data_IF_511455866415
#
_entry.id   IF_511455866415
#
_cell.length_a   1.000
_cell.length_b   1.000
_cell.length_c   1.000
_cell.angle_alpha   90.00
_cell.angle_beta   90.00
_cell.angle_gamma   90.00
#
_symmetry.space_group_name_H-M   'P 1'
#
loop_
_entity.id
_entity.type
_entity.pdbx_description
1 polymer ?
#
# COMPACT_ATOMS: atom_id res chain seq x y z
N UNK A 1 58.59 -4.71 2.89
CA UNK A 1 58.74 -6.61 3.48
C UNK A 1 56.90 -6.25 3.91
N UNK A 2 56.09 -7.25 3.42
CA UNK A 2 56.58 -8.57 2.30
C UNK A 2 55.23 -8.96 1.48
N UNK A 3 55.30 -9.36 0.25
CA UNK A 3 54.21 -9.67 -0.78
C UNK A 3 54.05 -10.52 -0.30
N UNK A 4 52.82 -11.52 -0.32
CA UNK A 4 52.35 -12.57 -1.18
C UNK A 4 51.06 -12.50 -1.94
N UNK A 5 50.79 -12.94 -3.25
CA UNK A 5 50.21 -13.09 -4.22
C UNK A 5 49.38 -14.57 -4.60
N UNK A 6 48.24 -15.00 -4.47
CA UNK A 6 48.11 -16.17 -5.08
C UNK A 6 46.73 -16.24 -5.36
N UNK A 7 45.66 -16.28 -6.61
CA UNK A 7 46.29 -16.78 -7.91
C UNK A 7 45.66 -18.08 -8.46
N UNK A 8 44.79 -17.95 -9.28
CA UNK A 8 43.90 -19.21 -10.09
C UNK A 8 43.06 -19.65 -9.34
N UNK A 9 42.03 -20.51 -9.81
CA UNK A 9 41.77 -21.41 -11.22
C UNK A 9 40.41 -21.38 -11.90
N UNK A 10 40.29 -21.34 -13.44
CA UNK A 10 39.31 -21.64 -14.18
C UNK A 10 38.64 -23.44 -13.76
N UNK A 11 37.84 -23.69 -14.43
CA UNK A 11 36.99 -24.49 -15.11
C UNK A 11 36.33 -24.77 -16.27
N UNK A 12 36.60 -24.95 -17.69
CA UNK A 12 35.52 -25.01 -18.21
C UNK A 12 35.39 -26.71 -18.32
N UNK A 13 33.88 -26.81 -19.25
CA UNK A 13 33.64 -28.27 -19.71
C UNK A 13 32.18 -27.81 -20.63
N UNK A 14 31.98 -28.82 -21.19
CA UNK A 14 31.74 -28.76 -23.01
C UNK A 14 30.47 -29.61 -23.58
N UNK A 15 30.54 -29.44 -24.95
CA UNK A 15 28.86 -29.76 -25.75
C UNK A 15 28.71 -31.08 -25.65
N UNK A 16 27.44 -31.61 -26.28
CA UNK A 16 27.06 -32.45 -26.87
C UNK A 16 25.56 -31.87 -27.92
N UNK A 17 25.23 -31.65 -28.73
CA UNK A 17 25.32 -32.87 -30.22
C UNK A 17 23.87 -33.67 -29.97
N UNK A 18 22.92 -33.19 -30.90
CA UNK A 18 21.52 -33.61 -31.44
C UNK A 18 20.50 -33.35 -32.52
N UNK A 19 21.48 -33.46 -33.84
CA UNK A 19 21.25 -33.57 -35.47
C UNK A 19 19.92 -34.46 -35.26
N UNK A 20 18.33 -33.61 -35.87
CA UNK A 20 18.00 -34.66 -36.53
C UNK A 20 17.95 -33.83 -37.89
N UNK A 21 18.28 -34.76 -39.21
CA UNK A 21 17.63 -34.28 -40.63
C UNK A 21 16.51 -35.50 -40.44
N UNK A 22 15.50 -35.18 -41.10
CA UNK A 22 14.72 -35.59 -41.78
C UNK A 22 13.82 -34.99 -42.98
N UNK A 23 13.38 -35.75 -43.97
CA UNK A 23 13.67 -34.88 -45.55
C UNK A 23 12.32 -34.97 -46.16
N UNK A 24 12.15 -34.40 -47.28
CA UNK A 24 10.72 -33.84 -48.08
C UNK A 24 9.81 -34.81 -48.69
N UNK A 25 8.59 -34.31 -48.71
CA UNK A 25 7.60 -34.90 -50.08
C UNK A 25 6.56 -33.98 -50.44
N UNK A 26 6.69 -33.77 -50.97
CA UNK A 26 5.78 -32.86 -52.17
C UNK A 26 4.78 -33.52 -52.67
N UNK A 27 3.20 -32.37 -52.25
CA UNK A 27 2.05 -32.90 -52.99
C UNK A 27 1.60 -31.95 -53.11
N UNK A 28 0.74 -31.52 -53.98
CA UNK A 28 -0.29 -30.74 -54.84
C UNK A 28 -1.36 -30.48 -53.91
N UNK A 29 -2.35 -29.65 -53.66
CA UNK A 29 -3.57 -29.29 -53.53
C UNK A 29 -3.75 -28.30 -52.66
N UNK A 30 -4.62 -27.02 -53.62
CA UNK A 30 -4.99 -26.20 -53.19
C UNK A 30 -6.30 -26.49 -52.86
N UNK A 31 -7.35 -26.30 -51.35
CA UNK A 31 -8.50 -25.26 -51.78
C UNK A 31 -8.30 -24.20 -50.75
N UNK A 32 -9.23 -23.58 -51.14
CA UNK A 32 -9.52 -22.08 -50.70
C UNK A 32 -10.11 -22.59 -49.83
N UNK A 33 -10.49 -22.34 -48.07
CA UNK A 33 -11.84 -22.29 -47.19
C UNK A 33 -10.99 -21.09 -46.27
N UNK A 34 -11.90 -20.07 -46.14
CA UNK A 34 -11.78 -19.14 -45.07
C UNK A 34 -11.36 -18.78 -44.11
N UNK A 35 -10.46 -18.11 -43.80
CA UNK A 35 -9.84 -17.95 -42.39
C UNK A 35 -10.73 -17.64 -41.61
N UNK A 36 -11.55 -18.00 -40.36
CA UNK A 36 -11.93 -17.40 -39.27
C UNK A 36 -10.82 -16.74 -38.24
N UNK A 37 -11.16 -15.52 -37.72
CA UNK A 37 -10.35 -14.72 -36.90
C UNK A 37 -10.50 -15.74 -35.75
N UNK A 38 -9.13 -16.33 -35.70
CA UNK A 38 -8.84 -16.78 -34.45
C UNK A 38 -8.53 -15.70 -33.49
N UNK A 39 -9.60 -15.53 -32.62
CA UNK A 39 -9.60 -14.47 -31.75
C UNK A 39 -7.93 -14.70 -31.19
N UNK A 40 -7.63 -14.15 -31.03
CA UNK A 40 -6.43 -14.24 -29.74
C UNK A 40 -7.37 -13.72 -28.40
N UNK A 41 -7.20 -14.79 -27.57
CA UNK A 41 -8.07 -14.84 -26.68
C UNK A 41 -7.63 -13.99 -25.47
N UNK A 42 -7.95 -13.03 -25.75
CA UNK A 42 -7.63 -11.86 -24.63
C UNK A 42 -7.95 -12.46 -23.52
N UNK A 43 -6.61 -13.42 -22.76
CA UNK A 43 -7.14 -12.81 -21.31
C UNK A 43 -6.41 -11.24 -21.09
N UNK A 44 -7.51 -10.51 -21.24
CA UNK A 44 -7.70 -9.55 -20.98
C UNK A 44 -7.56 -9.85 -19.49
N UNK A 45 -6.51 -9.66 -18.92
CA UNK A 45 -6.41 -10.24 -17.25
C UNK A 45 -7.66 -8.81 -16.76
N UNK A 46 -8.05 -9.80 -15.62
CA UNK A 46 -9.16 -9.32 -14.89
C UNK A 46 -8.98 -8.01 -13.85
N UNK A 47 -8.04 -7.57 -14.20
CA UNK A 47 -7.74 -6.11 -13.32
C UNK A 47 -8.48 -5.48 -12.61
N UNK A 48 -9.54 -5.44 -14.23
CA UNK A 48 -10.65 -3.90 -13.93
C UNK A 48 -11.92 -4.41 -13.70
N UNK A 49 -12.54 -5.68 -14.00
CA UNK A 49 -13.75 -6.54 -13.45
C UNK A 49 -14.67 -6.53 -12.08
N UNK A 50 -13.37 -6.48 -10.91
CA UNK A 50 -14.60 -6.76 -9.76
C UNK A 50 -14.22 -5.82 -8.82
N UNK A 51 -13.50 -4.66 -8.87
CA UNK A 51 -13.06 -4.13 -7.75
C UNK A 51 -13.94 -2.68 -8.14
N UNK A 52 -14.62 -1.75 -7.26
CA UNK A 52 -15.53 -1.11 -6.87
C UNK A 52 -14.81 -0.08 -6.91
N UNK A 53 -15.36 1.11 -7.89
CA UNK A 53 -14.72 2.34 -8.47
C UNK A 53 -14.04 3.39 -7.09
N UNK A 54 -13.38 3.67 -6.85
CA UNK A 54 -12.50 4.51 -6.17
C UNK A 54 -13.73 5.86 -5.61
N UNK A 55 -14.04 6.02 -4.40
CA UNK A 55 -15.01 6.95 -4.08
C UNK A 55 -14.69 8.41 -4.50
N UNK A 56 -15.74 9.27 -4.75
CA UNK A 56 -15.44 10.19 -5.77
C UNK A 56 -15.65 11.43 -3.78
N UNK A 57 -14.59 11.60 -3.59
CA UNK A 57 -14.00 13.18 -2.68
C UNK A 57 -14.31 14.17 -3.03
N UNK A 58 -15.19 15.16 -2.77
CA UNK A 58 -14.97 16.63 -2.87
C UNK A 58 -15.44 17.23 -1.53
N UNK A 59 -16.25 16.60 -0.87
CA UNK A 59 -16.35 17.30 0.56
C UNK A 59 -16.44 15.98 1.31
N UNK A 60 -16.06 16.37 2.53
CA UNK A 60 -16.29 15.46 3.89
C UNK A 60 -17.33 16.47 4.61
N UNK A 61 -18.26 15.37 5.38
CA UNK A 61 -19.23 16.08 6.15
C UNK A 61 -19.17 15.08 8.06
N UNK A 62 -18.38 13.96 7.59
CA UNK A 62 -18.71 13.48 9.00
C UNK A 62 -17.10 12.49 8.89
N UNK A 63 -16.65 12.25 10.01
CA UNK A 63 -15.26 11.32 10.15
C UNK A 63 -15.82 10.04 10.12
N UNK A 64 -17.35 9.51 10.11
CA UNK A 64 -17.77 8.45 9.27
C UNK A 64 -17.33 8.08 7.99
N UNK A 65 -17.50 8.88 7.32
CA UNK A 65 -17.42 9.20 5.35
C UNK A 65 -15.70 9.32 5.64
N UNK A 66 -15.24 10.31 6.43
CA UNK A 66 -13.68 10.18 6.01
C UNK A 66 -13.57 8.55 6.36
N UNK A 67 -13.42 8.27 7.04
CA UNK A 67 -13.04 7.01 7.69
C UNK A 67 -13.80 5.61 6.49
N UNK A 68 -14.69 5.72 5.90
CA UNK A 68 -15.38 5.07 4.95
C UNK A 68 -14.73 4.72 3.58
N UNK A 69 -13.79 6.13 3.47
CA UNK A 69 -13.69 6.46 1.96
C UNK A 69 -11.92 5.79 2.01
N UNK A 70 -11.48 6.56 3.20
CA UNK A 70 -9.71 6.31 3.16
C UNK A 70 -9.46 4.70 3.46
N UNK A 71 -10.67 3.99 4.30
CA UNK A 71 -10.32 2.22 4.24
C UNK A 71 -10.64 2.03 3.43
N UNK A 72 -11.33 2.24 1.99
CA UNK A 72 -11.83 1.90 0.78
C UNK A 72 -10.34 2.07 0.14
N UNK A 73 -9.83 3.22 0.07
CA UNK A 73 -8.59 3.67 -0.55
C UNK A 73 -7.55 2.51 -0.18
N UNK A 74 -7.09 2.49 1.42
CA UNK A 74 -6.21 1.53 1.98
C UNK A 74 -6.02 -0.19 1.79
N UNK A 75 -7.81 -0.40 1.51
CA UNK A 75 -8.06 -1.83 0.98
C UNK A 75 -7.48 -2.11 -0.60
N UNK A 76 -7.93 -0.96 -1.47
CA UNK A 76 -7.46 -0.98 -2.57
C UNK A 76 -5.38 -0.77 -2.57
N UNK A 77 -4.85 0.14 -2.13
CA UNK A 77 -3.58 0.20 -2.23
C UNK A 77 -3.39 -1.55 -1.01
N UNK A 78 -3.08 -2.37 -0.84
CA UNK A 78 -2.92 -3.63 0.04
C UNK A 78 -3.26 -4.31 -1.04
N UNK A 79 -4.41 -4.49 -1.95
CA UNK A 79 -4.56 -5.31 -3.22
C UNK A 79 -3.52 -5.02 -4.44
N UNK A 80 -3.08 -3.79 -4.53
CA UNK A 80 -1.93 -3.27 -5.29
C UNK A 80 -0.51 -3.79 -5.23
N UNK A 81 -0.70 -3.83 -4.14
CA UNK A 81 0.71 -4.13 -2.95
C UNK A 81 1.01 -5.81 -3.01
N UNK A 82 0.32 -6.59 -2.99
CA UNK A 82 0.02 -7.60 -3.14
C UNK A 82 -0.21 -8.32 -4.72
N UNK A 83 -0.23 -7.21 -5.55
CA UNK A 83 -0.45 -8.13 -6.75
C UNK A 83 0.92 -7.48 -7.69
N UNK A 84 1.80 -6.60 -6.95
CA UNK A 84 3.14 -5.82 -7.32
C UNK A 84 3.81 -7.01 -7.24
N UNK A 85 3.67 -7.81 -5.86
CA UNK A 85 4.84 -8.97 -5.06
C UNK A 85 4.43 -10.53 -6.27
N UNK A 86 3.03 -10.68 -7.10
CA UNK A 86 3.26 -12.16 -7.40
C UNK A 86 3.16 -12.03 -8.79
N UNK A 87 3.40 -10.48 -9.32
CA UNK A 87 3.46 -10.50 -11.01
C UNK A 87 4.78 -10.41 -11.15
N UNK A 88 5.85 -11.09 -12.25
CA UNK A 88 6.66 -11.33 -12.63
C UNK A 88 6.73 -9.54 -13.42
N UNK A 89 7.71 -8.72 -12.98
CA UNK A 89 7.99 -7.62 -14.31
C UNK A 89 8.04 -7.98 -15.28
N UNK A 90 6.70 -7.38 -15.89
CA UNK A 90 6.63 -6.76 -17.76
C UNK A 90 6.55 -5.45 -17.85
N UNK A 91 6.58 -4.96 -18.66
CA UNK A 91 6.47 -3.54 -19.11
C UNK A 91 4.60 -3.51 -19.12
N UNK A 92 3.50 -3.98 -19.59
CA UNK A 92 2.34 -3.77 -19.73
C UNK A 92 1.80 -3.90 -18.20
N UNK A 93 2.31 -4.79 -16.98
CA UNK A 93 2.05 -4.83 -15.64
C UNK A 93 2.18 -2.96 -14.82
N UNK A 94 3.76 -3.41 -15.40
CA UNK A 94 4.14 -1.86 -14.68
C UNK A 94 3.50 -0.23 -15.00
N UNK A 95 3.21 -0.43 -16.59
CA UNK A 95 2.24 0.53 -17.26
C UNK A 95 0.95 0.83 -16.30
N UNK A 96 0.41 -0.74 -16.24
CA UNK A 96 -1.21 -0.60 -15.31
C UNK A 96 -0.56 -0.42 -13.74
N UNK A 97 0.24 -0.40 -13.10
CA UNK A 97 0.53 -0.10 -11.91
C UNK A 97 0.48 1.20 -11.66
N UNK A 98 1.54 1.58 -12.45
CA UNK A 98 1.42 3.20 -12.75
C UNK A 98 0.84 4.14 -12.84
N UNK A 99 -0.24 3.55 -13.84
CA UNK A 99 -1.47 4.35 -13.48
C UNK A 99 -2.50 4.23 -12.68
N UNK A 100 -2.45 2.99 -11.95
CA UNK A 100 -2.97 2.60 -10.96
C UNK A 100 -2.69 3.59 -9.71
N UNK A 101 -1.02 3.29 -9.34
CA UNK A 101 -0.90 4.56 -8.50
C UNK A 101 -0.82 6.30 -8.62
N UNK A 102 -0.74 6.31 -10.03
CA UNK A 102 -1.39 7.80 -9.83
C UNK A 102 -2.61 8.56 -9.65
N UNK A 103 -3.57 7.33 -9.99
CA UNK A 103 -5.09 7.32 -9.40
C UNK A 103 -5.15 7.42 -8.56
N UNK A 104 -4.39 6.61 -7.47
CA UNK A 104 -4.59 6.49 -5.90
C UNK A 104 -3.70 7.97 -5.22
N UNK A 105 -2.90 8.10 -5.63
CA UNK A 105 -1.94 9.67 -5.15
C UNK A 105 -2.95 11.07 -5.52
N UNK A 106 -3.61 11.14 -6.81
CA UNK A 106 -4.33 12.15 -6.94
C UNK A 106 -5.67 12.10 -6.10
N UNK A 107 -5.65 10.99 -5.65
CA UNK A 107 -6.99 10.81 -4.75
C UNK A 107 -7.02 11.02 -3.21
N UNK A 108 -5.81 10.75 -2.98
CA UNK A 108 -5.16 10.70 -1.56
C UNK A 108 -5.13 12.51 -1.64
N UNK A 109 -4.42 13.11 -2.41
CA UNK A 109 -4.36 14.56 -2.08
C UNK A 109 -5.58 15.04 -2.06
N UNK A 110 -6.84 14.91 -3.18
CA UNK A 110 -8.08 15.64 -3.17
C UNK A 110 -8.72 14.79 -1.41
N UNK A 111 -8.36 13.89 -1.16
CA UNK A 111 -8.78 13.33 0.49
C UNK A 111 -8.59 14.54 1.42
N UNK A 112 -7.06 14.48 1.55
CA UNK A 112 -6.63 15.70 2.26
C UNK A 112 -6.96 16.68 2.27
N UNK A 113 -7.05 17.14 1.23
CA UNK A 113 -8.07 18.88 0.86
C UNK A 113 -9.17 18.68 1.54
N UNK A 114 -10.26 17.92 1.28
CA UNK A 114 -11.62 17.73 1.81
C UNK A 114 -11.86 17.52 3.66
N UNK A 115 -10.52 16.86 3.96
CA UNK A 115 -10.54 16.51 5.19
C UNK A 115 -9.87 17.56 5.84
N UNK A 116 -9.18 18.41 5.29
CA UNK A 116 -8.90 19.80 5.87
C UNK A 116 -9.31 20.59 5.84
N UNK A 117 -10.57 20.93 4.74
CA UNK A 117 -11.66 21.46 4.82
C UNK A 117 -13.00 21.19 5.79
N UNK A 118 -12.98 20.15 6.30
CA UNK A 118 -13.70 19.78 7.15
C UNK A 118 -13.12 19.94 8.73
N UNK A 119 -12.23 19.65 8.48
CA UNK A 119 -11.20 19.99 10.40
C UNK A 119 -11.44 21.42 10.46
N UNK A 120 -11.53 22.32 9.30
CA UNK A 120 -11.72 23.99 9.72
C UNK A 120 -12.81 24.63 10.44
N UNK A 121 -13.84 23.97 9.88
CA UNK A 121 -15.29 23.93 10.48
C UNK A 121 -15.70 23.60 11.49
N UNK A 122 -15.57 21.73 11.76
CA UNK A 122 -15.75 21.12 12.77
C UNK A 122 -15.08 21.02 14.09
N UNK A 123 -13.72 21.25 13.84
CA UNK A 123 -12.85 20.91 14.54
C UNK A 123 -12.60 21.61 15.78
N UNK A 124 -13.45 22.84 16.20
CA UNK A 124 -13.97 23.64 17.44
C UNK A 124 -14.63 22.89 18.67
N UNK A 125 -15.43 22.14 17.73
CA UNK A 125 -17.07 21.21 18.71
C UNK A 125 -16.30 20.24 18.83
N UNK A 126 -15.00 19.78 18.63
CA UNK A 126 -14.99 18.00 18.35
C UNK A 126 -14.18 17.93 20.00
N UNK A 127 -15.02 16.59 20.13
CA UNK A 127 -14.94 15.83 21.26
C UNK A 127 -13.54 15.34 21.49
N UNK A 128 -12.72 14.77 22.70
CA UNK A 128 -11.84 14.27 22.88
C UNK A 128 -11.72 13.23 21.95
N UNK A 129 -12.83 12.05 21.63
CA UNK A 129 -12.91 10.57 20.89
C UNK A 129 -12.79 10.84 19.90
N UNK A 130 -13.47 12.08 18.64
CA UNK A 130 -13.48 12.64 17.46
C UNK A 130 -12.41 13.18 17.58
N UNK A 131 -11.34 13.76 17.67
CA UNK A 131 -9.88 14.27 18.00
C UNK A 131 -9.25 12.87 17.71
N UNK A 132 -9.70 12.09 18.25
CA UNK A 132 -8.41 10.82 18.35
C UNK A 132 -8.41 10.20 17.82
N UNK A 133 -9.75 9.95 16.94
CA UNK A 133 -10.26 9.34 15.36
C UNK A 133 -9.60 10.19 14.63
N UNK A 134 -9.92 11.59 14.42
CA UNK A 134 -8.88 12.61 13.66
C UNK A 134 -7.14 12.10 13.36
N UNK A 135 -6.74 11.86 14.47
CA UNK A 135 -5.37 11.76 14.33
C UNK A 135 -5.12 10.34 13.31
N UNK A 136 -5.90 9.19 14.12
CA UNK A 136 -6.23 8.14 13.57
C UNK A 136 -6.12 8.15 12.01
N UNK A 137 -7.11 8.62 11.67
CA UNK A 137 -7.19 8.46 10.16
C UNK A 137 -6.20 10.04 9.61
N UNK A 138 -5.54 10.99 10.00
CA UNK A 138 -3.89 11.44 9.30
C UNK A 138 -3.29 10.63 9.11
N UNK A 139 -3.01 9.89 10.32
CA UNK A 139 -2.01 8.56 10.31
C UNK A 139 -2.39 7.44 9.30
N UNK A 140 -3.49 7.05 9.12
CA UNK A 140 -3.58 5.92 7.96
C UNK A 140 -3.10 7.12 6.83
N UNK A 141 -3.89 8.03 6.48
CA UNK A 141 -3.63 9.31 5.19
C UNK A 141 -2.28 9.17 4.50
N UNK A 142 -1.70 9.41 5.66
CA UNK A 142 0.27 9.39 5.60
C UNK A 142 0.55 8.79 5.21
N UNK A 143 0.31 6.85 5.50
CA UNK A 143 0.96 5.94 5.59
C UNK A 143 -0.09 5.39 4.54
N UNK A 144 -0.43 5.72 3.65
CA UNK A 144 -1.40 4.83 2.56
C UNK A 144 -0.56 5.95 1.63
N UNK A 145 -0.15 7.37 1.46
CA UNK A 145 0.90 8.10 0.76
C UNK A 145 1.72 7.60 0.51
N UNK A 146 2.90 6.92 1.99
CA UNK A 146 4.10 6.28 1.53
C UNK A 146 3.81 5.34 0.98
N UNK A 147 2.97 4.13 0.91
CA UNK A 147 2.80 3.00 0.31
C UNK A 147 2.34 3.03 -1.10
N UNK A 148 1.76 4.47 -1.39
CA UNK A 148 1.04 4.65 -2.84
C UNK A 148 2.11 4.85 -3.59
N UNK A 149 3.43 5.22 -2.68
CA UNK A 149 4.51 5.91 -3.39
C UNK A 149 5.26 4.71 -3.84
N UNK A 150 5.84 3.93 -2.90
CA UNK A 150 6.61 2.60 -3.45
C UNK A 150 6.36 2.17 -4.21
N UNK A 151 4.86 1.83 -4.53
CA UNK A 151 4.57 0.87 -5.67
C UNK A 151 5.40 1.57 -7.50
N UNK A 152 5.93 2.57 -7.19
CA UNK A 152 6.75 3.19 -8.20
C UNK A 152 7.62 2.63 -8.88
N UNK A 153 8.20 2.39 -10.40
CA UNK A 153 9.39 1.77 -11.01
C UNK A 153 10.76 2.59 -10.21
N UNK A 154 11.78 1.64 -10.17
CA UNK A 154 12.94 2.67 -10.02
C UNK A 154 13.47 2.59 -8.55
N UNK A 155 12.53 1.98 -7.06
CA UNK A 155 12.81 2.84 -6.08
C UNK A 155 12.33 3.77 -5.63
N UNK A 156 11.44 4.37 -4.94
CA UNK A 156 11.16 5.95 -4.61
C UNK A 156 12.35 6.42 -3.31
N UNK A 157 12.77 7.20 -3.77
CA UNK A 157 13.26 7.78 -2.15
C UNK A 157 12.77 8.07 -1.14
N UNK A 158 12.78 6.95 -0.01
CA UNK A 158 11.97 7.33 0.83
C UNK A 158 12.48 7.92 2.24
N UNK A 159 13.35 8.41 2.25
CA UNK A 159 14.15 9.53 2.58
C UNK A 159 13.16 10.60 2.79
N UNK A 160 12.53 11.23 1.87
CA UNK A 160 11.77 12.02 1.20
C UNK A 160 10.72 12.16 2.38
N UNK A 161 10.33 11.05 2.83
CA UNK A 161 9.08 10.97 3.77
C UNK A 161 9.01 11.04 5.40
N UNK A 162 10.66 11.64 5.72
CA UNK A 162 11.14 11.59 6.92
C UNK A 162 10.07 12.41 8.24
N UNK A 163 9.00 13.71 7.44
CA UNK A 163 8.65 14.35 8.11
C UNK A 163 6.97 13.68 8.28
N UNK A 164 6.39 12.53 7.30
CA UNK A 164 5.47 11.75 7.51
C UNK A 164 5.95 10.45 8.79
N UNK A 165 6.99 9.69 8.35
CA UNK A 165 8.11 9.41 9.72
C UNK A 165 7.29 9.81 10.94
N UNK A 166 7.53 10.91 11.20
CA UNK A 166 7.75 11.34 12.55
C UNK A 166 6.44 11.68 12.76
N UNK A 167 5.87 12.39 11.85
CA UNK A 167 4.36 12.25 12.08
C UNK A 167 3.44 11.40 12.36
N UNK A 168 3.38 10.51 11.96
CA UNK A 168 3.01 9.02 11.89
C UNK A 168 3.33 8.47 13.85
N UNK A 169 4.50 8.59 14.09
CA UNK A 169 5.07 8.08 15.16
C UNK A 169 3.78 9.16 16.49
N UNK A 170 4.04 10.18 16.36
CA UNK A 170 3.23 11.45 17.20
C UNK A 170 1.87 11.03 16.97
N UNK A 171 1.37 11.13 15.57
CA UNK A 171 0.10 11.24 16.45
C UNK A 171 -0.53 9.49 16.49
N UNK A 172 -0.08 8.60 16.35
CA UNK A 172 -0.27 6.81 17.21
C UNK A 172 0.11 7.09 18.70
N UNK A 173 0.83 7.88 18.55
CA UNK A 173 1.31 8.03 20.20
C UNK A 173 0.28 8.64 20.74
N UNK A 174 -0.29 9.83 20.78
CA UNK A 174 -1.35 10.63 20.91
C UNK A 174 -3.07 9.79 21.21
N UNK A 175 -2.57 8.89 19.99
CA UNK A 175 -3.60 8.24 19.99
C UNK A 175 -3.95 6.71 20.81
N UNK A 176 -3.08 6.51 21.29
CA UNK A 176 -2.62 5.22 22.30
C UNK A 176 -2.87 5.52 23.87
N UNK A 177 -1.82 6.84 24.22
CA UNK A 177 -2.37 7.81 25.14
C UNK A 177 -3.16 7.95 25.52
N UNK A 178 -4.51 8.35 24.67
CA UNK A 178 -5.94 8.70 24.52
C UNK A 178 -6.66 7.82 24.74
N UNK A 179 -6.35 6.68 24.49
CA UNK A 179 -6.99 5.71 24.97
C UNK A 179 -6.56 4.79 26.36
N UNK A 180 -5.73 5.41 26.83
CA UNK A 180 -5.18 4.68 28.08
C UNK A 180 -5.68 5.44 29.50
N UNK A 181 -5.82 6.82 29.07
CA UNK A 181 -6.68 7.95 29.79
C UNK A 181 -8.06 7.85 30.19
N UNK A 182 -8.67 7.39 29.17
CA UNK A 182 -10.15 6.39 29.22
C UNK A 182 -10.21 5.35 30.24
N UNK A 183 -9.17 4.69 30.25
CA UNK A 183 -9.57 3.21 31.21
C UNK A 183 -9.38 3.41 32.48
N UNK A 184 -9.82 4.75 32.91
CA UNK A 184 -9.47 4.83 34.68
C UNK A 184 -10.83 4.00 35.57
N UNK A 185 -10.56 3.42 36.42
CA UNK A 185 -11.30 2.81 37.29
C UNK A 185 -12.46 3.74 38.17
N UNK A 186 -13.61 4.53 37.37
CA UNK A 186 -14.83 5.04 38.11
C UNK A 186 -15.38 5.39 37.10
N UNK A 187 -16.90 5.18 36.90
CA UNK A 187 -17.97 5.26 37.22
C UNK A 187 -18.90 4.40 36.55
N UNK A 188 -19.49 3.44 37.24
CA UNK A 188 -20.70 2.92 37.22
C UNK A 188 -22.09 3.46 37.10
N UNK A 189 -22.40 4.37 35.49
CA UNK A 189 -23.59 4.58 35.18
C UNK A 189 -23.81 4.29 33.60
N UNK A 190 -24.60 3.48 33.17
CA UNK A 190 -24.89 3.29 32.35
C UNK A 190 -25.20 4.13 30.79
N UNK A 191 -24.51 4.09 29.64
CA UNK A 191 -24.61 4.33 28.40
C UNK A 191 -24.18 3.79 26.87
N UNK A 192 -24.90 2.96 27.02
CA UNK A 192 -24.43 2.09 25.09
C UNK A 192 -24.26 2.90 24.13
N UNK A 193 -23.54 3.65 24.22
CA UNK A 193 -23.39 5.33 22.95
C UNK A 193 -21.81 4.52 22.54
N UNK A 194 -21.87 4.09 21.65
CA UNK A 194 -20.82 4.19 20.51
C UNK A 194 -19.21 3.93 20.72
N UNK A 195 -18.83 2.31 21.60
CA UNK A 195 -17.57 2.05 21.28
C UNK A 195 -17.44 1.71 19.64
N UNK A 196 -17.06 3.01 18.74
CA UNK A 196 -16.66 3.05 17.49
C UNK A 196 -14.99 2.12 17.03
N UNK A 197 -15.50 1.12 17.54
CA UNK A 197 -14.23 0.03 17.26
C UNK A 197 -14.04 0.35 15.49
N UNK A 198 -13.15 1.63 14.80
CA UNK A 198 -13.40 2.07 13.46
C UNK A 198 -12.55 0.44 13.04
N UNK A 199 -13.85 -0.56 12.37
CA UNK A 199 -13.38 -1.51 11.86
C UNK A 199 -12.36 -1.36 10.90
N UNK A 200 -11.40 -1.77 10.70
CA UNK A 200 -10.14 -1.87 9.41
C UNK A 200 -8.94 -0.67 9.28
N UNK A 201 -9.26 0.78 9.98
CA UNK A 201 -8.10 1.41 10.52
C UNK A 201 -7.88 1.89 11.79
N UNK A 202 -6.68 1.54 11.97
CA UNK A 202 -6.07 1.45 13.67
C UNK A 202 -4.44 1.74 13.54
N UNK A 203 -3.93 2.06 14.03
CA UNK A 203 -2.53 2.61 14.60
C UNK A 203 -1.88 1.99 14.20
N UNK A 204 -1.63 0.25 13.68
CA UNK A 204 -1.08 -0.60 13.70
C UNK A 204 -0.21 -0.77 12.27
N UNK A 205 -1.39 -0.25 11.15
CA UNK A 205 -0.91 -0.48 9.37
C UNK A 205 0.45 0.94 9.68
N UNK A 206 0.06 2.34 9.66
CA UNK A 206 0.98 3.16 10.36
C UNK A 206 2.08 3.07 10.68
N UNK A 207 2.14 2.32 12.02
CA UNK A 207 3.52 1.92 12.36
C UNK A 207 3.84 0.96 12.11
N UNK A 208 3.36 -0.49 11.28
CA UNK A 208 4.17 -0.94 10.57
C UNK A 208 5.27 -0.18 9.02
N UNK A 209 4.22 0.74 8.45
CA UNK A 209 4.79 1.27 7.70
C UNK A 209 5.98 2.17 8.16
N UNK A 210 6.10 2.39 8.85
CA UNK A 210 7.21 3.00 9.61
C UNK A 210 8.16 2.48 9.75
N UNK A 211 8.16 1.09 10.68
CA UNK A 211 9.02 0.01 10.36
C UNK A 211 9.80 -0.17 9.83
N UNK A 212 9.30 -0.82 8.94
CA UNK A 212 9.58 -1.54 6.98
C UNK A 212 9.99 -0.16 6.20
N UNK A 213 9.61 0.70 6.37
CA UNK A 213 10.25 1.70 5.25
C UNK A 213 11.29 2.71 5.77
N UNK A 214 10.88 3.36 6.54
CA UNK A 214 12.05 4.47 7.23
C UNK A 214 13.05 4.02 7.41
N UNK A 215 14.44 4.81 6.53
CA UNK A 215 15.58 4.50 6.53
C UNK A 215 16.57 4.47 8.16
N UNK A 216 15.74 5.77 8.70
CA UNK A 216 16.22 6.05 10.45
C UNK A 216 15.84 5.32 11.45
N UNK A 217 17.34 4.75 11.74
CA UNK A 217 16.91 3.95 12.84
C UNK A 217 16.17 4.21 14.12
N UNK A 218 16.29 5.57 14.37
CA UNK A 218 15.99 6.47 15.76
C UNK A 218 14.19 6.20 15.70
N UNK A 219 13.63 6.48 14.60
CA UNK A 219 12.16 6.01 14.23
C UNK A 219 11.42 5.24 13.65
N UNK A 220 12.41 3.65 13.73
CA UNK A 220 11.97 2.65 13.30
C UNK A 220 11.77 2.02 14.81
N UNK A 221 13.00 2.58 15.46
CA UNK A 221 12.88 1.96 17.07
C UNK A 221 11.46 2.59 17.88
N UNK A 222 11.20 4.09 17.63
CA UNK A 222 10.62 4.60 18.23
C UNK A 222 8.82 3.82 18.09
N UNK A 223 8.55 3.43 16.44
CA UNK A 223 7.78 2.47 15.79
C UNK A 223 7.23 1.39 16.48
N UNK A 224 8.61 0.51 16.39
CA UNK A 224 8.56 -0.65 17.15
C UNK A 224 8.05 -0.78 18.76
N UNK A 225 9.03 0.29 19.55
CA UNK A 225 8.10 0.43 20.99
C UNK A 225 6.24 0.57 20.95
N UNK A 226 6.09 1.24 20.05
CA UNK A 226 4.85 1.63 20.09
C UNK A 226 4.28 0.50 19.98
N UNK A 227 4.23 -0.28 18.76
CA UNK A 227 3.67 -1.82 18.59
C UNK A 227 4.03 -3.01 19.49
N UNK A 228 5.16 -2.49 20.32
CA UNK A 228 4.88 -3.60 21.60
C UNK A 228 4.00 -3.27 22.83
N UNK A 229 3.64 -1.89 23.20
CA UNK A 229 3.18 -1.62 23.98
C UNK A 229 1.66 -2.26 23.72
N UNK A 230 1.16 -2.09 21.88
CA UNK A 230 -0.32 -2.55 21.63
C UNK A 230 0.01 -4.50 21.81
N UNK A 231 0.47 -5.16 22.15
CA UNK A 231 0.94 -6.34 21.84
C UNK A 231 0.75 -6.88 23.56
N UNK A 232 0.51 -5.79 24.60
CA UNK A 232 0.71 -6.05 26.22
C UNK A 232 -0.56 -5.62 26.46
N UNK A 233 -1.71 -5.49 25.33
CA UNK A 233 -2.86 -4.68 26.16
C UNK A 233 -3.73 -5.97 25.98
#
# INVERSE_FOLDING_TARGET
MTVTTVKHRTADSPSVLGTIHLQASSGLGSPRSHAPPTTKSSMAFAFTSRDLPMPNVTFLTTLNQAHATLLHCWNKLTRLTATCAVLKASRAHDEIIAKERKQVESWLDRWEQAFTEYLSSAMASMGSDELTQCRLLKANHLSSTIVAAELGPGGTDLDAFELEFLAIIELSDAVLRARQGTHSPQSTTSSPIASSVTAGLDVVNPLHVVANHCNKIELRQRANELLLRLSRR
#
